data_IF_265992324711
#
_entry.id   IF_265992324711
#
_cell.length_a   1.000
_cell.length_b   1.000
_cell.length_c   1.000
_cell.angle_alpha   90.00
_cell.angle_beta   90.00
_cell.angle_gamma   90.00
#
_symmetry.space_group_name_H-M   'P 1'
#
loop_
_entity.id
_entity.type
_entity.pdbx_description
1 polymer ?
#
# COMPACT_ATOMS: atom_id res chain seq x y z
N UNK A 1 -23.01 -2.38 10.02
CA UNK A 1 -21.63 -2.41 9.83
C UNK A 1 -21.33 -2.68 8.83
N UNK A 2 -20.27 -2.40 7.95
CA UNK A 2 -19.48 -2.83 6.62
C UNK A 2 -18.91 -3.74 6.74
N UNK A 3 -18.54 -4.56 5.81
CA UNK A 3 -17.79 -5.64 5.78
C UNK A 3 -16.13 -5.41 6.08
N UNK A 4 -15.73 -4.33 5.37
CA UNK A 4 -14.77 -3.49 5.74
C UNK A 4 -14.24 -3.50 7.10
N UNK A 5 -15.06 -2.98 8.26
CA UNK A 5 -15.12 -2.65 9.47
C UNK A 5 -15.25 -4.38 10.09
N UNK A 6 -15.92 -5.29 9.64
CA UNK A 6 -16.02 -6.19 10.28
C UNK A 6 -14.24 -7.17 10.00
N UNK A 7 -13.89 -7.19 9.42
CA UNK A 7 -12.23 -7.01 9.19
C UNK A 7 -11.51 -7.05 9.77
N UNK A 8 -11.78 -5.53 9.59
CA UNK A 8 -10.23 -4.74 10.91
C UNK A 8 -10.99 -5.31 12.08
N UNK A 9 -11.91 -4.80 12.65
CA UNK A 9 -12.40 -5.32 13.90
C UNK A 9 -12.36 -6.97 14.36
N UNK A 10 -12.04 -7.75 13.09
CA UNK A 10 -11.53 -9.02 13.73
C UNK A 10 -10.24 -9.51 13.73
N UNK A 11 -9.20 -8.38 13.05
CA UNK A 11 -8.24 -8.55 12.94
C UNK A 11 -7.17 -7.72 14.07
N UNK A 12 -8.28 -6.53 14.32
CA UNK A 12 -7.54 -6.26 16.03
C UNK A 12 -7.67 -6.82 16.87
N UNK A 13 -8.53 -7.93 16.96
CA UNK A 13 -9.51 -8.82 18.06
C UNK A 13 -7.87 -10.03 18.28
N UNK A 14 -7.27 -9.95 16.82
CA UNK A 14 -6.01 -10.92 16.88
C UNK A 14 -5.11 -10.17 16.90
N UNK A 15 -5.10 -9.10 17.60
CA UNK A 15 -3.64 -8.65 17.83
C UNK A 15 -2.99 -7.85 16.93
N UNK A 16 -3.79 -7.48 15.36
CA UNK A 16 -3.23 -6.84 14.64
C UNK A 16 -3.20 -5.20 15.02
N UNK A 17 -2.22 -4.53 14.55
CA UNK A 17 -2.52 -3.04 15.86
C UNK A 17 -1.30 -1.68 14.86
N UNK A 18 -0.89 -2.72 13.83
CA UNK A 18 -0.20 -1.75 12.35
C UNK A 18 -0.62 -1.86 10.88
N UNK A 19 -0.68 -0.86 10.38
CA UNK A 19 -0.56 -0.81 8.47
C UNK A 19 0.32 0.23 8.58
N UNK A 20 0.92 -0.33 7.74
CA UNK A 20 2.58 0.50 6.62
C UNK A 20 2.84 1.13 8.15
N UNK A 21 3.00 2.69 8.10
CA UNK A 21 3.52 3.61 9.27
C UNK A 21 2.47 3.67 10.35
N UNK A 22 0.99 3.67 10.22
CA UNK A 22 0.22 3.84 11.52
C UNK A 22 0.60 2.62 12.29
N UNK A 23 0.26 3.03 13.72
CA UNK A 23 0.14 2.32 14.65
C UNK A 23 -1.00 2.38 15.36
N UNK A 24 -2.23 1.33 15.73
CA UNK A 24 -3.58 1.62 15.85
C UNK A 24 -3.79 0.71 17.94
N UNK A 25 -3.20 2.28 18.68
CA UNK A 25 -3.09 1.57 20.03
C UNK A 25 -4.71 1.60 20.88
N UNK A 26 -5.00 0.32 21.21
CA UNK A 26 -6.40 0.60 21.83
C UNK A 26 -6.16 1.13 23.48
N UNK A 27 -7.06 2.25 23.54
CA UNK A 27 -7.68 3.31 25.04
C UNK A 27 -9.02 3.09 25.52
N UNK A 28 -8.72 4.23 26.59
CA UNK A 28 -10.22 3.77 27.14
C UNK A 28 -11.23 4.68 26.22
N UNK A 29 -12.25 3.69 26.13
CA UNK A 29 -13.07 4.09 24.67
C UNK A 29 -13.20 4.72 23.61
N UNK A 30 -11.61 3.64 22.97
CA UNK A 30 -11.29 3.50 22.06
C UNK A 30 -10.41 3.67 21.06
N UNK A 31 -9.52 3.85 20.28
CA UNK A 31 -8.09 3.85 19.33
C UNK A 31 -7.44 5.11 19.77
N UNK A 32 -5.95 5.13 19.79
CA UNK A 32 -5.23 6.21 19.83
C UNK A 32 -4.32 5.51 18.13
N UNK A 33 -4.54 6.55 17.35
CA UNK A 33 -3.77 6.33 16.01
C UNK A 33 -2.23 7.28 15.64
N UNK A 34 -1.34 6.51 15.57
CA UNK A 34 -0.22 7.44 15.55
C UNK A 34 0.48 7.15 14.59
N UNK A 35 2.01 7.79 13.94
CA UNK A 35 3.11 6.97 13.62
C UNK A 35 3.81 6.03 14.33
N UNK A 36 4.12 5.12 13.95
CA UNK A 36 4.47 3.40 14.76
C UNK A 36 5.51 4.13 15.50
N UNK A 37 6.79 5.35 15.07
CA UNK A 37 8.02 5.35 15.58
C UNK A 37 7.67 6.30 17.16
N UNK A 38 6.37 6.56 17.03
CA UNK A 38 5.59 7.63 18.17
C UNK A 38 5.12 7.31 19.36
N UNK A 39 5.20 5.52 19.04
CA UNK A 39 4.58 5.04 20.34
C UNK A 39 4.41 5.18 21.28
N UNK A 40 4.15 5.33 22.81
CA UNK A 40 4.65 6.01 24.29
C UNK A 40 4.92 7.23 24.43
N UNK A 41 5.09 8.00 23.12
CA UNK A 41 4.84 9.58 23.25
C UNK A 41 4.14 10.10 24.26
N UNK A 42 4.24 11.20 25.18
CA UNK A 42 3.64 12.43 25.66
C UNK A 42 3.47 13.03 24.79
N UNK A 43 4.28 14.20 24.38
CA UNK A 43 4.32 14.92 23.72
C UNK A 43 4.07 15.46 22.30
N UNK A 44 2.76 14.24 21.80
CA UNK A 44 2.38 14.56 20.71
C UNK A 44 1.37 15.14 20.08
N UNK A 45 1.25 16.02 19.60
CA UNK A 45 -0.07 17.05 19.14
C UNK A 45 -1.24 16.23 18.63
N UNK A 46 -2.42 16.35 19.53
CA UNK A 46 -3.51 16.07 19.19
C UNK A 46 -4.08 16.42 18.06
N UNK A 47 -4.77 15.56 16.84
CA UNK A 47 -5.27 15.96 15.86
C UNK A 47 -6.77 15.59 16.11
N UNK A 48 -7.56 15.70 15.33
CA UNK A 48 -9.05 15.30 14.61
C UNK A 48 -9.28 14.47 13.30
N UNK A 49 -10.26 13.70 13.33
CA UNK A 49 -10.15 12.59 12.56
C UNK A 49 -9.80 13.20 10.93
N UNK A 50 -10.32 14.90 10.67
CA UNK A 50 -10.43 14.70 9.23
C UNK A 50 -9.08 15.48 9.30
N UNK A 51 -7.67 15.91 10.47
CA UNK A 51 -6.99 16.35 10.41
C UNK A 51 -5.82 14.78 9.71
N UNK A 52 -6.41 13.65 9.11
CA UNK A 52 -5.67 12.57 8.58
C UNK A 52 -5.43 13.05 7.15
N UNK A 53 -6.33 13.92 6.47
CA UNK A 53 -5.79 14.35 5.12
C UNK A 53 -4.24 14.91 4.92
N UNK A 54 -4.29 15.95 5.93
CA UNK A 54 -3.50 16.90 6.00
C UNK A 54 -1.70 15.84 6.36
N UNK A 55 -1.79 15.47 7.33
CA UNK A 55 -1.47 13.97 7.81
C UNK A 55 -0.58 13.69 6.53
N UNK A 56 -1.52 13.24 5.90
CA UNK A 56 -1.47 12.12 4.52
C UNK A 56 -0.62 13.02 3.49
N UNK A 57 -1.38 14.44 3.41
CA UNK A 57 -0.69 15.55 1.98
C UNK A 57 0.95 15.66 2.31
N UNK A 58 1.73 15.71 3.44
CA UNK A 58 2.86 16.28 3.55
C UNK A 58 3.81 15.54 4.10
N UNK A 59 5.29 15.63 3.62
CA UNK A 59 6.06 14.51 4.82
C UNK A 59 6.70 15.92 5.90
N UNK A 60 7.90 15.49 6.70
CA UNK A 60 8.22 15.63 7.64
C UNK A 60 8.59 17.17 7.70
N UNK A 61 8.92 17.01 6.36
CA UNK A 61 9.67 18.62 5.30
C UNK A 61 8.67 19.52 5.12
N UNK A 62 7.47 19.06 4.98
CA UNK A 62 6.17 20.08 4.14
C UNK A 62 6.39 19.81 3.16
N UNK A 63 6.85 18.99 2.23
CA UNK A 63 6.75 18.83 0.73
C UNK A 63 5.31 17.73 0.70
N UNK A 64 5.04 18.01 -0.42
CA UNK A 64 3.95 17.02 -0.46
C UNK A 64 4.49 15.68 -1.00
N UNK A 65 3.40 14.38 -0.63
CA UNK A 65 3.50 13.16 -0.86
C UNK A 65 2.75 12.34 -2.32
N UNK A 66 3.30 12.67 -3.07
CA UNK A 66 2.64 12.05 -4.18
C UNK A 66 2.36 10.21 -4.02
N UNK A 67 2.94 9.62 -3.48
CA UNK A 67 2.87 8.27 -3.01
C UNK A 67 2.13 8.19 -1.99
N UNK A 68 1.55 7.77 -1.41
CA UNK A 68 0.74 8.19 0.03
C UNK A 68 1.56 6.55 1.10
N UNK A 69 2.05 5.51 0.04
CA UNK A 69 2.35 4.62 1.09
C UNK A 69 3.95 4.53 0.77
N UNK A 70 5.04 5.70 0.77
CA UNK A 70 5.85 6.00 0.64
C UNK A 70 6.50 5.97 2.58
N UNK A 71 7.60 5.49 2.70
CA UNK A 71 8.29 5.33 3.68
C UNK A 71 8.39 6.68 4.87
N UNK A 72 7.84 7.86 4.56
CA UNK A 72 7.75 9.56 4.93
C UNK A 72 6.62 9.71 5.66
N UNK A 73 5.45 9.22 6.11
CA UNK A 73 4.57 9.80 6.56
C UNK A 73 5.32 10.25 8.18
N UNK A 74 4.31 11.44 8.12
CA UNK A 74 4.94 12.74 9.25
C UNK A 74 4.83 11.72 10.75
N UNK A 75 5.11 12.34 11.71
CA UNK A 75 5.79 12.28 13.10
C UNK A 75 4.61 13.00 13.69
N UNK A 76 5.12 13.03 15.24
CA UNK A 76 4.68 13.87 16.54
C UNK A 76 2.79 13.92 16.39
N UNK A 77 1.88 13.19 15.97
CA UNK A 77 0.90 13.21 16.47
C UNK A 77 -0.05 12.13 16.50
N UNK A 78 -1.14 12.78 16.64
CA UNK A 78 -1.83 11.38 17.41
C UNK A 78 -3.65 11.92 17.08
N UNK A 79 -4.26 10.81 16.83
CA UNK A 79 -5.63 10.91 16.05
C UNK A 79 -6.40 10.05 17.57
N UNK A 80 -7.02 10.66 17.95
CA UNK A 80 -8.19 9.68 18.98
C UNK A 80 -9.32 9.25 18.04
N UNK A 81 -9.75 7.65 17.77
CA UNK A 81 -10.95 7.64 17.20
C UNK A 81 -12.01 6.84 18.35
N UNK A 82 -13.27 7.11 18.57
CA UNK A 82 -14.47 6.12 19.32
C UNK A 82 -14.70 4.93 19.00
N UNK A 83 -14.20 4.78 17.54
CA UNK A 83 -14.98 3.39 17.39
C UNK A 83 -13.93 2.75 16.14
N UNK A 84 -14.65 1.64 15.26
CA UNK A 84 -13.41 1.42 14.17
C UNK A 84 -13.85 2.01 13.01
N UNK A 85 -15.29 2.63 12.63
CA UNK A 85 -15.88 3.63 11.84
C UNK A 85 -14.81 4.93 11.70
N UNK A 86 -14.07 5.41 13.06
CA UNK A 86 -13.49 6.72 12.46
C UNK A 86 -11.81 6.01 12.47
N UNK A 87 -11.42 4.97 12.57
CA UNK A 87 -10.24 4.02 12.73
C UNK A 87 -10.10 3.60 11.13
N UNK A 88 -11.64 3.27 10.31
CA UNK A 88 -10.86 3.17 8.53
C UNK A 88 -11.16 4.27 8.36
N UNK A 89 -11.30 5.34 8.64
CA UNK A 89 -11.76 6.83 8.26
C UNK A 89 -9.93 7.38 8.20
N UNK A 90 -9.60 6.85 9.02
CA UNK A 90 -7.95 7.77 9.64
C UNK A 90 -6.93 6.50 8.42
N UNK A 91 -7.27 5.39 8.62
CA UNK A 91 -6.82 4.85 7.77
C UNK A 91 -7.20 5.07 6.49
N UNK A 92 -8.15 5.00 5.91
CA UNK A 92 -7.84 5.40 4.36
C UNK A 92 -7.90 6.59 4.27
N UNK A 93 -8.04 7.89 4.47
CA UNK A 93 -7.25 9.16 4.92
C UNK A 93 -5.85 8.99 4.18
N UNK A 94 -4.91 7.89 5.09
CA UNK A 94 -3.55 8.12 5.27
C UNK A 94 -2.99 6.76 4.04
N UNK A 95 -3.88 5.68 3.77
CA UNK A 95 -3.39 4.65 2.41
C UNK A 95 -4.83 4.78 1.98
N UNK A 96 -5.23 5.48 1.06
CA UNK A 96 -6.56 5.10 0.03
C UNK A 96 -6.96 4.04 -0.62
N UNK A 97 -8.00 3.24 -0.01
CA UNK A 97 -8.51 2.08 -0.15
C UNK A 97 -7.76 0.64 -0.22
N UNK A 98 -6.64 0.96 0.51
CA UNK A 98 -6.02 -0.04 1.10
C UNK A 98 -6.88 -1.71 2.51
N UNK A 99 -8.09 -0.73 2.99
CA UNK A 99 -8.28 -1.80 3.33
C UNK A 99 -9.48 -2.90 2.79
N UNK A 100 -10.36 -1.61 1.45
CA UNK A 100 -10.74 -2.50 0.81
C UNK A 100 -10.68 -3.42 0.21
N UNK A 101 -9.35 -3.19 -0.54
CA UNK A 101 -8.17 -4.14 -1.26
C UNK A 101 -7.76 -5.00 -0.64
N UNK A 102 -7.12 -5.22 0.84
CA UNK A 102 -7.28 -6.55 2.06
C UNK A 102 -8.08 -7.47 1.46
N UNK A 103 -9.86 -6.75 2.05
CA UNK A 103 -10.87 -7.43 1.88
C UNK A 103 -11.09 -8.30 0.67
N UNK A 104 -11.15 -7.57 -0.18
CA UNK A 104 -11.32 -8.20 -1.74
C UNK A 104 -10.29 -9.25 -1.96
N UNK A 105 -9.13 -9.30 -1.49
CA UNK A 105 -7.95 -10.12 -1.32
C UNK A 105 -8.43 -11.34 -0.63
N UNK A 106 -8.95 -10.86 0.58
CA UNK A 106 -8.88 -12.46 1.56
C UNK A 106 -10.09 -13.28 1.40
N UNK A 107 -11.13 -12.25 0.76
CA UNK A 107 -12.80 -12.72 0.55
C UNK A 107 -12.09 -13.45 -1.44
N UNK A 108 -11.16 -13.23 -1.89
CA UNK A 108 -11.02 -14.32 -2.76
C UNK A 108 -11.87 -13.37 -4.42
N UNK A 109 -12.04 -12.30 -4.07
CA UNK A 109 -12.66 -11.59 -4.81
C UNK A 109 -11.67 -10.95 -6.09
N UNK A 110 -10.47 -11.14 -5.85
CA UNK A 110 -9.50 -10.55 -6.92
C UNK A 110 -9.42 -11.54 -8.41
N UNK A 111 -9.52 -10.51 -9.68
CA UNK A 111 -9.28 -11.32 -10.64
C UNK A 111 -7.66 -10.72 -10.95
N UNK A 112 -7.58 -11.80 -12.37
CA UNK A 112 -6.49 -11.41 -12.85
C UNK A 112 -5.97 -10.49 -14.12
N UNK A 113 -5.10 -9.71 -14.29
CA UNK A 113 -4.86 -8.69 -15.37
C UNK A 113 -3.51 -8.86 -15.56
N UNK A 114 -2.80 -8.66 -16.57
CA UNK A 114 -1.11 -8.30 -16.63
C UNK A 114 -1.06 -6.96 -16.79
N UNK A 115 0.13 -6.62 -16.08
CA UNK A 115 0.87 -5.38 -16.18
C UNK A 115 0.87 -4.72 -16.96
N UNK A 116 0.90 -5.24 -18.27
CA UNK A 116 1.14 -4.67 -19.21
C UNK A 116 -0.57 -4.14 -20.02
N UNK A 117 -1.19 -4.57 -19.50
CA UNK A 117 -2.93 -4.40 -20.25
C UNK A 117 -3.47 -2.97 -18.63
N UNK A 118 -2.90 -3.26 -17.71
CA UNK A 118 -3.45 -2.24 -16.67
C UNK A 118 -2.11 -0.89 -17.21
N UNK A 119 -0.78 -1.22 -17.46
CA UNK A 119 -0.32 0.17 -17.83
C UNK A 119 -0.80 0.90 -19.29
N UNK A 120 -1.10 -0.01 -20.39
CA UNK A 120 -1.83 0.83 -21.40
C UNK A 120 -3.45 1.47 -21.02
N UNK A 121 -4.22 0.92 -20.03
CA UNK A 121 -5.54 1.56 -19.68
C UNK A 121 -4.87 2.98 -18.69
N UNK A 122 -4.06 3.05 -18.41
CA UNK A 122 -3.39 3.83 -17.25
C UNK A 122 -2.28 4.98 -18.02
N UNK A 123 -1.96 4.76 -19.51
CA UNK A 123 -0.78 5.72 -20.01
C UNK A 123 -1.92 6.52 -20.74
N UNK A 124 -2.92 6.65 -20.62
CA UNK A 124 -3.77 7.75 -21.38
C UNK A 124 -3.66 7.62 -22.65
N UNK A 125 -4.02 8.97 -23.40
CA UNK A 125 -4.29 9.40 -24.85
C UNK A 125 -2.81 8.61 -25.59
N UNK A 126 -2.23 8.80 -25.00
CA UNK A 126 -0.86 8.75 -25.39
C UNK A 126 -0.48 7.02 -25.80
N UNK A 127 -0.70 6.37 -24.47
CA UNK A 127 -0.11 4.99 -24.36
C UNK A 127 0.78 5.09 -25.01
N UNK A 128 1.86 5.74 -24.08
CA UNK A 128 3.78 5.84 -24.24
C UNK A 128 4.01 4.49 -23.16
N UNK A 129 3.26 4.21 -22.22
CA UNK A 129 3.87 3.31 -21.41
C UNK A 129 3.28 1.49 -21.72
N UNK A 130 2.44 1.80 -22.17
CA UNK A 130 2.04 -0.08 -22.86
C UNK A 130 3.09 -0.10 -24.11
N UNK A 131 4.13 0.74 -24.84
CA UNK A 131 5.28 0.23 -25.57
C UNK A 131 6.79 0.00 -25.08
N UNK A 132 6.67 -0.22 -23.24
CA UNK A 132 7.58 -0.45 -22.49
C UNK A 132 8.10 -2.51 -22.58
N UNK A 133 9.45 -2.47 -23.13
CA UNK A 133 9.35 -3.88 -22.96
C UNK A 133 9.51 -4.46 -21.57
N UNK A 134 8.96 -5.70 -22.05
CA UNK A 134 8.70 -6.91 -20.28
C UNK A 134 9.92 -6.66 -19.54
N UNK A 135 10.88 -6.41 -20.10
CA UNK A 135 12.44 -6.55 -19.43
C UNK A 135 12.55 -5.24 -18.65
N UNK A 136 12.14 -4.30 -19.08
CA UNK A 136 11.93 -2.80 -18.88
C UNK A 136 11.43 -3.11 -17.93
N UNK A 137 9.67 -3.50 -17.75
CA UNK A 137 8.84 -3.49 -16.75
C UNK A 137 9.24 -4.01 -15.42
N UNK A 138 10.00 -5.42 -15.85
CA UNK A 138 10.87 -5.84 -14.49
C UNK A 138 11.74 -5.16 -13.98
N UNK A 139 12.16 -4.47 -14.55
CA UNK A 139 13.65 -3.66 -14.24
C UNK A 139 12.92 -2.42 -13.33
N UNK A 140 12.22 -1.71 -14.18
CA UNK A 140 11.57 -0.60 -13.27
C UNK A 140 10.63 -1.26 -11.58
N UNK A 141 9.76 -2.70 -11.80
CA UNK A 141 9.21 -2.84 -10.64
C UNK A 141 9.81 -4.09 -9.83
N UNK A 142 10.93 -4.27 -10.11
CA UNK A 142 12.56 -4.33 -9.61
C UNK A 142 12.96 -3.29 -8.57
N UNK A 143 13.08 -2.43 -9.15
CA UNK A 143 13.89 -0.81 -8.63
C UNK A 143 12.43 -0.30 -8.14
N UNK A 144 11.73 0.52 -8.39
CA UNK A 144 11.22 1.43 -7.47
C UNK A 144 9.79 0.57 -6.49
N UNK A 145 9.32 -0.89 -6.83
CA UNK A 145 8.32 -0.98 -6.13
C UNK A 145 8.85 -2.37 -5.30
N UNK A 146 10.07 -3.03 -5.39
CA UNK A 146 10.12 -3.58 -4.23
C UNK A 146 11.68 -3.22 -3.49
N UNK A 147 12.20 -2.33 -3.81
CA UNK A 147 13.48 -1.36 -3.43
C UNK A 147 13.15 -1.16 -1.86
N UNK A 148 14.06 -1.40 -0.82
CA UNK A 148 13.94 -1.01 0.54
C UNK A 148 13.58 0.64 0.20
N UNK A 149 12.90 1.08 0.22
CA UNK A 149 12.78 2.38 0.74
C UNK A 149 11.30 3.82 -0.05
N UNK A 150 11.50 2.51 -1.40
CA UNK A 150 10.55 3.59 -2.46
C UNK A 150 9.09 3.38 -1.98
N UNK A 151 8.68 2.06 -1.55
CA UNK A 151 6.85 1.86 -1.27
C UNK A 151 7.12 0.69 -0.41
N UNK A 152 5.86 0.89 0.56
CA UNK A 152 5.46 0.33 1.71
C UNK A 152 4.65 -1.19 1.37
N UNK A 153 4.25 -1.05 0.40
CA UNK A 153 3.28 -1.76 -0.44
C UNK A 153 3.82 -3.42 -0.77
N UNK A 154 3.05 -4.44 -0.61
CA UNK A 154 3.53 -5.79 -0.64
C UNK A 154 2.70 -5.87 -2.18
N UNK A 155 3.34 -6.17 -3.29
CA UNK A 155 3.04 -6.27 -4.64
C UNK A 155 2.47 -7.91 -4.58
N UNK A 156 1.26 -7.60 -5.46
CA UNK A 156 0.42 -8.89 -5.88
C UNK A 156 0.63 -9.34 -7.57
N UNK A 157 1.81 -8.64 -7.89
CA UNK A 157 2.31 -9.08 -8.76
C UNK A 157 2.65 -10.03 -9.05
N UNK A 158 2.95 -10.77 -10.17
CA UNK A 158 2.81 -12.06 -10.20
C UNK A 158 4.10 -12.27 -11.44
N UNK A 159 4.53 -13.15 -11.77
CA UNK A 159 5.40 -13.71 -12.99
C UNK A 159 4.77 -14.70 -13.75
N UNK A 160 4.09 -14.61 -15.23
CA UNK A 160 3.74 -16.36 -15.58
C UNK A 160 4.47 -16.54 -15.39
N UNK A 161 3.75 -18.23 -16.47
CA UNK A 161 5.05 -19.11 -16.92
C UNK A 161 5.91 -19.08 -17.94
N UNK A 162 5.43 -17.47 -18.84
CA UNK A 162 6.69 -17.13 -19.94
C UNK A 162 7.42 -15.86 -19.59
N UNK A 163 7.68 -15.90 -18.00
CA UNK A 163 7.98 -14.71 -17.37
C UNK A 163 7.71 -13.52 -17.15
N UNK A 164 6.48 -13.05 -17.87
CA UNK A 164 6.40 -12.15 -17.82
C UNK A 164 5.20 -11.59 -16.76
N UNK A 165 5.57 -10.13 -15.98
CA UNK A 165 4.52 -9.46 -14.53
C UNK A 165 3.23 -9.75 -15.03
N UNK A 166 3.00 -9.76 -14.23
CA UNK A 166 1.24 -9.95 -14.23
C UNK A 166 1.08 -9.57 -12.51
N UNK A 167 0.06 -8.24 -12.99
CA UNK A 167 -0.93 -7.88 -11.41
C UNK A 167 -1.74 -9.37 -11.12
N UNK A 168 -1.62 -9.56 -9.64
CA UNK A 168 -2.43 -10.91 -9.36
C UNK A 168 -3.45 -10.64 -8.60
N UNK A 169 -4.39 -10.82 -9.15
CA UNK A 169 -6.54 -10.37 -8.51
C UNK A 169 -6.54 -12.16 -7.81
N UNK A 170 -5.69 -12.85 -8.11
CA UNK A 170 -5.84 -14.64 -7.84
C UNK A 170 -6.09 -14.50 -6.04
N UNK A 171 -7.03 -15.70 -6.16
CA UNK A 171 -7.57 -15.99 -4.38
C UNK A 171 -6.15 -16.40 -4.11
N UNK A 172 -5.97 -16.34 -2.71
CA UNK A 172 -4.71 -17.07 -1.59
C UNK A 172 -4.59 -17.98 -1.90
N UNK A 173 -5.13 -19.22 -2.10
CA UNK A 173 -4.98 -20.38 -2.07
C UNK A 173 -4.26 -20.86 -3.61
N UNK A 174 -4.24 -19.94 -4.45
CA UNK A 174 -3.91 -20.48 -6.21
C UNK A 174 -2.36 -19.72 -6.28
N UNK A 175 -2.11 -18.87 -5.26
CA UNK A 175 -0.35 -18.74 -5.18
C UNK A 175 0.04 -19.40 -5.05
N UNK A 176 1.33 -19.50 -5.89
CA UNK A 176 2.87 -20.54 -5.75
C UNK A 176 3.69 -19.40 -5.15
N UNK A 177 3.76 -19.94 -3.83
CA UNK A 177 5.23 -18.82 -3.28
C UNK A 177 6.26 -19.26 -4.50
N UNK A 178 6.71 -20.18 -4.71
CA UNK A 178 7.65 -20.18 -5.45
C UNK A 178 7.84 -19.37 -6.82
N UNK A 179 6.97 -19.62 -7.61
CA UNK A 179 6.66 -18.97 -8.63
C UNK A 179 6.29 -17.41 -8.40
N UNK A 180 6.13 -17.09 -7.31
CA UNK A 180 5.57 -15.42 -6.74
C UNK A 180 6.55 -15.17 -5.05
N UNK A 181 7.90 -14.22 -5.96
CA UNK A 181 8.95 -14.26 -5.30
C UNK A 181 8.57 -13.11 -4.58
N UNK A 182 7.59 -12.58 -5.15
CA UNK A 182 7.08 -11.17 -4.57
C UNK A 182 5.78 -11.17 -3.45
N UNK A 183 5.19 -12.25 -3.71
CA UNK A 183 4.62 -12.35 -2.51
C UNK A 183 5.15 -12.68 -1.24
N UNK A 184 5.66 -11.95 -0.84
CA UNK A 184 6.42 -11.73 1.18
C UNK A 184 4.87 -12.26 1.27
N UNK A 185 5.26 -13.45 1.93
CA UNK A 185 4.96 -14.44 2.75
C UNK A 185 3.64 -13.47 4.48
N UNK A 186 3.55 -12.25 3.73
CA UNK A 186 2.40 -11.18 4.21
C UNK A 186 0.67 -11.42 4.30
N UNK A 187 0.53 -12.29 3.86
CA UNK A 187 -0.98 -12.59 4.44
C UNK A 187 -1.06 -13.24 6.00
N UNK A 188 -1.55 -12.55 7.03
CA UNK A 188 -1.40 -13.23 8.20
C UNK A 188 -1.90 -14.39 8.08
N UNK A 189 -1.50 -15.21 7.66
CA UNK A 189 -1.88 -16.83 8.07
C UNK A 189 -1.29 -17.00 9.48
N UNK A 190 -2.36 -16.80 10.52
CA UNK A 190 -2.38 -17.12 11.70
C UNK A 190 -1.51 -16.08 12.64
N UNK A 191 -2.11 -15.74 13.77
CA UNK A 191 -1.81 -15.02 14.79
C UNK A 191 -0.48 -14.32 15.41
N UNK A 192 0.54 -14.17 14.50
CA UNK A 192 1.79 -14.21 14.14
C UNK A 192 2.49 -12.52 13.67
N UNK A 193 1.16 -11.77 13.01
CA UNK A 193 1.36 -10.25 12.56
C UNK A 193 0.86 -9.39 13.19
N UNK A 194 1.54 -8.44 13.58
CA UNK A 194 1.17 -7.48 14.34
C UNK A 194 0.93 -6.35 13.20
N UNK A 195 1.01 -6.44 12.21
CA UNK A 195 1.08 -5.33 10.59
C UNK A 195 0.01 -6.01 9.72
N UNK A 196 -1.06 -5.26 9.23
CA UNK A 196 -1.44 -5.21 7.61
C UNK A 196 -0.57 -5.02 6.36
N UNK A 197 -0.35 -5.84 5.47
CA UNK A 197 0.14 -5.80 4.26
C UNK A 197 -0.87 -4.38 3.72
N UNK A 198 0.02 -3.20 3.61
CA UNK A 198 -0.52 -2.37 2.21
C UNK A 198 -0.55 -3.00 0.75
N UNK A 199 -1.44 -3.53 0.38
CA UNK A 199 -1.64 -4.81 -0.98
C UNK A 199 -1.15 -3.70 -2.31
N UNK A 200 -0.29 -3.79 -2.79
CA UNK A 200 -0.36 -3.21 -4.26
C UNK A 200 -1.38 -4.42 -5.58
N UNK A 201 -1.88 -4.10 -6.31
CA UNK A 201 -2.04 -4.98 -7.30
C UNK A 201 -2.17 -4.32 -9.20
N UNK A 202 -1.96 -2.65 -9.17
CA UNK A 202 -2.18 -2.04 -10.46
C UNK A 202 -0.36 -0.68 -10.01
N UNK A 203 -0.36 -0.66 -11.31
CA UNK A 203 0.55 0.29 -11.66
C UNK A 203 0.13 1.85 -10.92
N UNK A 204 0.87 2.21 -10.44
CA UNK A 204 0.62 4.00 -9.78
C UNK A 204 1.05 4.97 -10.66
N UNK A 205 0.79 5.79 -10.18
CA UNK A 205 1.08 6.92 -11.34
C UNK A 205 3.21 7.29 -11.39
N UNK A 206 3.49 7.04 -10.33
CA UNK A 206 4.70 7.13 -10.59
C UNK A 206 5.66 6.02 -11.02
N UNK A 207 5.09 4.99 -11.20
CA UNK A 207 5.13 3.66 -12.11
C UNK A 207 5.21 3.86 -13.49
N UNK A 208 4.04 4.09 -14.10
CA UNK A 208 3.60 4.83 -14.97
C UNK A 208 4.51 5.63 -15.91
N UNK A 209 4.57 6.82 -14.87
CA UNK A 209 5.57 7.72 -15.06
C UNK A 209 6.87 7.58 -15.46
N UNK A 210 7.59 6.57 -14.42
CA UNK A 210 8.98 6.01 -14.82
C UNK A 210 8.95 4.94 -16.61
N UNK A 211 7.70 3.80 -16.49
CA UNK A 211 7.29 3.26 -17.56
C UNK A 211 7.69 4.61 -19.02
N UNK A 212 7.37 5.34 -18.83
CA UNK A 212 7.07 6.31 -20.31
C UNK A 212 8.74 6.85 -20.30
N UNK A 213 9.16 7.22 -18.94
CA UNK A 213 10.55 7.92 -19.46
C UNK A 213 11.38 6.94 -19.80
N UNK A 214 11.17 5.22 -19.19
CA UNK A 214 12.06 4.18 -20.08
C UNK A 214 11.85 3.98 -21.59
N UNK A 215 10.68 4.48 -21.52
CA UNK A 215 10.08 4.65 -23.02
C UNK A 215 11.19 5.50 -23.96
N UNK A 216 11.34 6.78 -23.62
CA UNK A 216 11.14 7.37 -24.21
C UNK A 216 12.94 7.57 -24.13
N UNK A 217 13.62 7.23 -23.46
CA UNK A 217 15.04 6.92 -23.05
C UNK A 217 15.77 7.70 -22.45
N UNK A 218 14.60 8.32 -21.26
CA UNK A 218 15.01 9.16 -20.80
C UNK A 218 15.59 8.52 -19.34
N UNK A 219 16.87 8.51 -18.85
CA UNK A 219 17.20 7.84 -17.76
C UNK A 219 16.57 8.37 -16.40
N UNK A 220 15.45 7.58 -16.02
CA UNK A 220 15.07 7.91 -14.79
C UNK A 220 15.72 8.18 -13.62
N UNK A 221 15.91 9.37 -13.23
CA UNK A 221 16.44 9.78 -12.10
C UNK A 221 15.66 9.09 -10.27
N UNK A 222 16.41 7.91 -9.92
CA UNK A 222 15.86 7.79 -8.94
C UNK A 222 14.99 8.98 -8.03
N UNK A 223 13.43 8.49 -7.88
CA UNK A 223 12.58 9.41 -7.06
C UNK A 223 13.49 9.39 -5.76
N UNK A 224 14.16 10.04 -5.34
CA UNK A 224 14.67 10.75 -4.10
C UNK A 224 13.41 10.22 -3.15
N UNK A 225 13.93 10.06 -1.98
CA UNK A 225 13.05 9.32 -0.56
C UNK A 225 12.56 10.29 -0.25
#
# INVERSE_FOLDING_TARGET
>A
MKESQRLLQALMAENVSRIGQLEIVPSNGGFVLCHRDDVGRNDLRNGEIDDAFEIAKFDEAGNYRPLKTAPNLRRGWKIFARDILQVEKVIDAIYPGRIALLRAFTSGQLTSTSLRETLNRQSGMYRIAAKISDEQIDGLVGNFCRSNGGCLRTILWKRDASGKTASSKLPPEKFDPAVNQYFSTAMPATAATESLPLLCQEACNLLVAACRDAVKGESAAPLAP
#
